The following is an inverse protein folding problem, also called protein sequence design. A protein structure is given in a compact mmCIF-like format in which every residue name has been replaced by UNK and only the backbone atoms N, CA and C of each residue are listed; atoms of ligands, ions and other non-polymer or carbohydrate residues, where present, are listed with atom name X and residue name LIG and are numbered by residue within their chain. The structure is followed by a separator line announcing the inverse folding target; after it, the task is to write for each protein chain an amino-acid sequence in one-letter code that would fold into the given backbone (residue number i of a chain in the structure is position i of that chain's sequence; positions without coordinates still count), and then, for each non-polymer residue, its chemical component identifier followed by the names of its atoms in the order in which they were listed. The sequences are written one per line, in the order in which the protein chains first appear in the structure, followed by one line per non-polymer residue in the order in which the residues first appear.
data_IF_538466412416
#
_entry.id   IF_538466412416
#
_cell.length_a   1.000
_cell.length_b   1.000
_cell.length_c   1.000
_cell.angle_alpha   90.00
_cell.angle_beta   90.00
_cell.angle_gamma   90.00
#
_symmetry.space_group_name_H-M   'P 1'
#
loop_
_entity.id
_entity.type
_entity.pdbx_description
1 polymer ?
#
# COMPACT_ATOMS: atom_id res chain seq x y z
N UNK A 1 11.31 7.10 -13.45
CA UNK A 1 10.48 5.66 -13.08
C UNK A 1 10.46 5.33 -11.65
N UNK A 2 9.30 5.20 -11.18
CA UNK A 2 8.87 4.51 -9.96
C UNK A 2 8.11 2.99 -9.69
N UNK A 3 8.67 1.82 -9.46
CA UNK A 3 8.22 0.83 -8.71
C UNK A 3 8.15 -0.35 -7.64
N UNK A 4 6.95 -0.54 -7.02
CA UNK A 4 6.88 -1.08 -6.33
C UNK A 4 6.75 -2.74 -6.66
N UNK A 5 7.49 -3.95 -5.86
CA UNK A 5 7.35 -5.17 -5.93
C UNK A 5 6.47 -6.09 -4.31
N UNK A 6 5.30 -6.15 -4.35
CA UNK A 6 5.13 -7.32 -3.48
C UNK A 6 5.17 -6.45 -2.12
N UNK A 7 4.87 -5.55 -1.88
CA UNK A 7 4.70 -4.77 -0.58
C UNK A 7 3.75 -5.10 0.40
N UNK A 8 4.24 -5.74 1.33
CA UNK A 8 3.15 -5.98 2.09
C UNK A 8 3.65 -4.99 3.38
N UNK A 9 2.40 -4.55 3.95
CA UNK A 9 2.59 -4.11 5.36
C UNK A 9 1.43 -4.40 6.22
N UNK A 10 1.98 -4.53 7.82
CA UNK A 10 1.18 -5.35 8.61
C UNK A 10 2.31 -4.53 10.18
N UNK A 11 0.89 -3.62 10.34
CA UNK A 11 1.20 -2.70 11.77
C UNK A 11 0.66 -3.59 13.15
N UNK A 12 1.54 -3.26 14.39
CA UNK A 12 0.93 -4.53 15.31
C UNK A 12 0.92 -6.03 16.02
N UNK A 13 2.08 -6.14 14.55
CA UNK A 13 2.50 -7.65 14.30
C UNK A 13 2.56 -8.64 15.66
N UNK A 14 1.76 -9.57 15.98
CA UNK A 14 2.06 -10.47 16.84
C UNK A 14 1.25 -10.05 18.64
N UNK A 15 0.51 -8.90 18.15
CA UNK A 15 -0.65 -8.47 19.58
C UNK A 15 -1.88 -8.71 18.50
N UNK A 16 -3.10 -8.59 19.91
CA UNK A 16 -4.77 -8.82 19.39
C UNK A 16 -5.30 -7.54 18.36
N UNK A 17 -4.20 -6.69 18.24
CA UNK A 17 -4.72 -5.31 17.23
C UNK A 17 -3.99 -5.40 15.82
N UNK A 18 -2.82 -6.83 15.60
CA UNK A 18 -2.11 -7.15 14.37
C UNK A 18 -3.46 -6.52 13.05
N UNK A 19 -2.89 -5.69 12.11
CA UNK A 19 -3.57 -5.14 11.17
C UNK A 19 -2.68 -5.45 9.73
N UNK A 20 -3.33 -5.83 9.10
CA UNK A 20 -2.14 -5.60 7.40
C UNK A 20 -2.98 -5.01 6.56
N UNK A 21 -2.31 -3.99 6.68
CA UNK A 21 -2.87 -2.59 5.74
C UNK A 21 -2.10 -2.90 4.53
N UNK A 22 -1.60 -3.62 3.58
CA UNK A 22 -1.11 -3.79 2.41
C UNK A 22 -0.46 -4.95 2.28
N UNK A 23 -1.13 -5.88 1.10
CA UNK A 23 -1.45 -6.71 0.91
C UNK A 23 -0.84 -7.39 -0.57
N UNK A 24 0.98 -7.26 -0.99
CA UNK A 24 1.16 -7.52 -1.76
C UNK A 24 0.88 -6.65 -2.83
N UNK A 25 0.78 -5.76 -3.03
CA UNK A 25 0.20 -4.45 -3.51
C UNK A 25 2.22 -4.63 -5.13
N UNK A 26 1.74 -4.36 -6.04
CA UNK A 26 2.68 -4.13 -7.10
C UNK A 26 2.50 -3.00 -7.98
N UNK A 27 3.05 -1.72 -8.20
CA UNK A 27 2.69 -0.34 -8.83
C UNK A 27 3.90 -0.24 -9.68
N UNK A 28 3.93 0.03 -10.39
CA UNK A 28 4.84 0.75 -11.95
C UNK A 28 4.09 1.83 -12.37
N UNK A 29 5.19 3.18 -12.36
CA UNK A 29 4.50 4.46 -12.40
C UNK A 29 5.69 4.85 -13.27
N UNK A 30 5.71 5.39 -14.53
CA UNK A 30 6.46 5.56 -15.78
C UNK A 30 6.69 7.32 -15.26
N UNK A 31 7.70 8.35 -15.73
CA UNK A 31 8.21 9.54 -16.12
C UNK A 31 7.02 10.17 -16.93
N UNK A 32 6.01 11.43 -15.94
CA UNK A 32 5.33 11.85 -16.59
C UNK A 32 3.85 11.23 -16.57
N UNK A 33 3.68 10.18 -15.73
CA UNK A 33 2.28 9.29 -15.10
C UNK A 33 2.04 10.30 -14.06
N UNK A 34 0.73 10.51 -13.96
CA UNK A 34 -0.28 10.86 -13.06
C UNK A 34 -1.38 10.28 -12.59
N UNK A 35 -1.12 9.94 -10.89
CA UNK A 35 -1.95 9.15 -10.75
C UNK A 35 -2.66 9.83 -9.43
N UNK A 36 -3.90 8.69 -9.04
CA UNK A 36 -4.46 9.21 -8.02
C UNK A 36 -5.09 7.75 -7.33
N UNK A 37 -4.58 7.78 -5.78
CA UNK A 37 -5.09 7.00 -5.08
C UNK A 37 -6.53 6.52 -4.62
N UNK A 38 -7.47 6.12 -4.82
CA UNK A 38 -9.17 6.31 -3.95
C UNK A 38 -9.05 5.21 -3.38
N UNK A 39 -10.16 4.93 -2.50
CA UNK A 39 -10.47 4.05 -1.31
C UNK A 39 -11.29 4.07 -0.49
N UNK A 40 -11.93 3.78 0.43
CA UNK A 40 -12.35 3.40 1.79
C UNK A 40 -11.55 4.25 2.66
N UNK A 41 -11.93 4.46 3.84
CA UNK A 41 -11.39 4.67 5.39
C UNK A 41 -10.34 3.14 5.57
N UNK A 42 -9.37 3.34 5.91
CA UNK A 42 -8.70 2.53 6.26
C UNK A 42 -8.29 1.35 5.07
N UNK A 43 -8.61 1.44 4.01
CA UNK A 43 -8.07 0.97 2.76
C UNK A 43 -6.65 0.69 2.58
N UNK A 44 -5.36 1.41 2.64
CA UNK A 44 -4.15 1.19 2.92
C UNK A 44 -3.58 2.78 2.25
N UNK A 45 -4.63 3.24 1.72
CA UNK A 45 -4.05 4.60 1.11
C UNK A 45 -3.08 5.25 1.36
N UNK A 46 -2.83 5.75 2.62
CA UNK A 46 -2.36 6.60 3.33
C UNK A 46 -0.76 5.65 3.66
N UNK A 47 -0.95 4.56 3.34
CA UNK A 47 0.12 3.69 3.97
C UNK A 47 1.33 3.15 2.13
N UNK A 48 0.33 3.01 1.42
CA UNK A 48 0.93 2.71 -0.12
C UNK A 48 1.61 4.02 -0.35
#
# INVERSE_FOLDING_TARGET
MLEVKNMVKTFFKGTINEKTALQGINLRLEEGDFCTVIGGNGAGKSTL
#
